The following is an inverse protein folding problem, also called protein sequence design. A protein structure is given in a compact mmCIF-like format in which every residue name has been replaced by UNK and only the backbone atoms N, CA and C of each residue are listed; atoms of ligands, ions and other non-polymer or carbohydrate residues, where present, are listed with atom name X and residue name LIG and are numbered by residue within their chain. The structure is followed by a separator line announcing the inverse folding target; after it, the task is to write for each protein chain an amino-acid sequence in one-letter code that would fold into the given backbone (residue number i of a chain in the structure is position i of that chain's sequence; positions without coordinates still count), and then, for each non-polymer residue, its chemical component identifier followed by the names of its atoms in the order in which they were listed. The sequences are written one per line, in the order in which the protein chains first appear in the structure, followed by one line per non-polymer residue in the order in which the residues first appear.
data_IF_784800618653
#
_entry.id   IF_784800618653
#
_cell.length_a   1.000
_cell.length_b   1.000
_cell.length_c   1.000
_cell.angle_alpha   90.00
_cell.angle_beta   90.00
_cell.angle_gamma   90.00
#
_symmetry.space_group_name_H-M   'P 1'
#
loop_
_entity.id
_entity.type
_entity.pdbx_description
1 polymer ?
#
# COMPACT_ATOMS: atom_id res chain seq x y z
N UNK A 1 -17.13 -25.06 56.50
CA UNK A 1 -16.48 -24.61 55.24
C UNK A 1 -17.39 -24.97 54.29
N UNK A 2 -18.03 -24.38 53.64
CA UNK A 2 -19.15 -24.61 52.91
C UNK A 2 -19.23 -24.94 51.50
N UNK A 3 -19.00 -25.80 51.25
CA UNK A 3 -18.54 -26.99 50.01
C UNK A 3 -19.54 -26.74 48.80
N UNK A 4 -20.99 -26.51 49.27
CA UNK A 4 -22.24 -26.14 48.25
C UNK A 4 -21.98 -24.84 47.57
N UNK A 5 -21.49 -23.99 48.78
CA UNK A 5 -21.36 -22.52 47.79
C UNK A 5 -20.28 -22.58 46.71
N UNK A 6 -18.88 -23.47 47.11
CA UNK A 6 -17.65 -23.30 46.21
C UNK A 6 -18.80 -24.00 45.16
N UNK A 7 -19.09 -25.67 45.53
CA UNK A 7 -19.77 -25.97 43.79
C UNK A 7 -20.34 -24.89 43.12
N UNK A 8 -21.39 -24.21 43.76
CA UNK A 8 -22.08 -23.62 42.57
C UNK A 8 -21.29 -22.18 41.85
N UNK A 9 -20.52 -21.50 42.52
CA UNK A 9 -19.67 -20.98 42.44
C UNK A 9 -18.38 -20.99 40.74
N UNK A 10 -18.34 -22.50 41.55
CA UNK A 10 -17.42 -23.30 40.26
C UNK A 10 -18.18 -23.46 38.65
N UNK A 11 -19.52 -23.91 39.20
CA UNK A 11 -20.44 -24.70 38.20
C UNK A 11 -20.86 -23.10 37.02
N UNK A 12 -21.14 -22.03 37.84
CA UNK A 12 -21.45 -20.49 37.30
C UNK A 12 -20.17 -20.41 36.24
N UNK A 13 -18.91 -20.59 36.65
CA UNK A 13 -17.57 -19.86 36.36
C UNK A 13 -16.66 -20.74 35.20
N UNK A 14 -16.66 -21.69 35.20
CA UNK A 14 -15.47 -23.02 34.59
C UNK A 14 -15.94 -22.31 33.26
N UNK A 15 -16.85 -22.34 32.69
CA UNK A 15 -17.14 -21.98 31.20
C UNK A 15 -16.25 -20.59 30.71
N UNK A 16 -16.84 -19.62 31.20
CA UNK A 16 -16.05 -18.48 31.13
C UNK A 16 -14.19 -18.29 31.37
N UNK A 17 -14.19 -18.98 32.54
CA UNK A 17 -12.59 -19.48 32.66
C UNK A 17 -11.98 -20.17 31.58
N UNK A 18 -12.41 -21.41 31.35
CA UNK A 18 -12.01 -22.35 30.34
C UNK A 18 -11.93 -21.29 28.46
N UNK A 19 -12.75 -20.41 28.29
CA UNK A 19 -13.36 -19.50 27.37
C UNK A 19 -12.02 -18.51 27.39
N UNK A 20 -11.87 -17.78 28.46
CA UNK A 20 -10.63 -16.75 28.80
C UNK A 20 -9.17 -17.72 28.35
N UNK A 21 -9.01 -18.90 28.58
CA UNK A 21 -7.80 -19.29 28.62
C UNK A 21 -7.47 -19.92 26.93
N UNK A 22 -8.37 -20.12 26.69
CA UNK A 22 -8.87 -20.49 25.17
C UNK A 22 -7.95 -19.33 24.99
N UNK A 23 -9.02 -17.83 24.82
CA UNK A 23 -8.86 -16.95 23.93
C UNK A 23 -7.57 -16.29 24.63
N UNK A 24 -6.68 -16.37 25.77
CA UNK A 24 -5.50 -16.09 25.92
C UNK A 24 -4.39 -16.99 25.60
N UNK A 25 -4.37 -18.39 25.50
CA UNK A 25 -3.41 -18.75 24.15
C UNK A 25 -3.93 -18.75 23.21
N UNK A 26 -4.56 -18.76 22.48
CA UNK A 26 -4.67 -18.43 20.89
C UNK A 26 -4.20 -17.33 20.84
N UNK A 27 -4.01 -15.68 21.34
CA UNK A 27 -3.94 -14.69 20.98
C UNK A 27 -2.12 -14.72 21.35
N UNK A 28 -1.92 -15.16 22.47
CA UNK A 28 -0.57 -15.38 22.28
C UNK A 28 0.57 -16.03 21.52
N UNK A 29 -0.45 -17.84 21.03
CA UNK A 29 0.42 -18.30 20.06
C UNK A 29 0.17 -17.16 18.89
N UNK A 30 -0.58 -16.66 18.19
CA UNK A 30 -0.91 -15.46 16.91
C UNK A 30 0.12 -14.54 17.33
N UNK A 31 0.38 -13.77 18.44
CA UNK A 31 1.87 -12.91 18.84
C UNK A 31 2.84 -13.51 18.14
N UNK A 32 3.15 -15.01 18.69
CA UNK A 32 4.57 -15.10 18.84
C UNK A 32 4.63 -15.58 17.40
N UNK A 33 3.32 -16.29 16.68
CA UNK A 33 3.66 -16.67 15.23
C UNK A 33 3.82 -15.32 14.25
N UNK A 34 3.17 -13.92 14.54
CA UNK A 34 3.54 -12.71 13.60
C UNK A 34 4.88 -12.43 14.03
N UNK A 35 5.52 -12.28 15.17
CA UNK A 35 6.75 -11.70 15.66
C UNK A 35 7.57 -12.65 14.93
N UNK A 36 7.66 -13.70 15.36
CA UNK A 36 8.15 -15.17 14.24
C UNK A 36 8.51 -14.67 13.50
N UNK A 37 7.50 -14.20 11.95
CA UNK A 37 8.09 -14.23 10.84
C UNK A 37 9.03 -12.81 10.68
N UNK A 38 8.28 -11.47 11.86
CA UNK A 38 9.54 -10.20 11.70
C UNK A 38 11.05 -10.62 11.86
N UNK A 39 10.99 -11.45 12.81
CA UNK A 39 12.57 -11.35 13.24
C UNK A 39 13.26 -12.75 12.67
N UNK A 40 12.59 -13.39 12.18
CA UNK A 40 13.37 -14.24 10.85
C UNK A 40 13.42 -13.51 9.57
N UNK A 41 13.15 -12.73 9.15
CA UNK A 41 13.60 -11.50 7.96
C UNK A 41 14.74 -10.81 8.80
N UNK A 42 14.18 -9.94 9.82
CA UNK A 42 15.51 -9.48 10.35
C UNK A 42 16.70 -10.11 10.70
N UNK A 43 16.88 -11.53 11.26
CA UNK A 43 18.13 -12.17 11.24
C UNK A 43 18.66 -12.86 10.08
N UNK A 44 17.91 -12.62 8.56
CA UNK A 44 18.43 -12.99 7.59
C UNK A 44 18.64 -11.53 6.90
N UNK A 45 18.59 -10.41 7.32
CA UNK A 45 18.92 -9.02 6.46
C UNK A 45 20.13 -8.65 7.15
N UNK A 46 20.06 -9.44 8.27
CA UNK A 46 21.64 -8.97 9.31
C UNK A 46 22.63 -10.01 9.03
N UNK A 47 22.22 -11.12 8.56
CA UNK A 47 23.11 -12.16 7.44
C UNK A 47 23.40 -11.74 6.57
N UNK A 48 22.79 -11.09 5.75
CA UNK A 48 23.30 -11.11 4.31
C UNK A 48 23.86 -9.57 4.19
N UNK A 49 23.56 -8.94 5.31
CA UNK A 49 24.18 -7.87 5.45
C UNK A 49 25.74 -8.02 5.68
N UNK A 50 25.14 -8.76 6.65
CA UNK A 50 27.43 -9.45 7.34
C UNK A 50 28.36 -9.81 6.18
N UNK A 51 27.18 -11.04 5.44
CA UNK A 51 27.87 -11.15 3.97
C UNK A 51 28.64 -10.58 2.84
N UNK A 52 28.09 -9.31 2.71
CA UNK A 52 27.71 -8.89 1.55
C UNK A 52 29.58 -8.14 1.28
N UNK A 53 29.92 -8.31 -0.01
CA UNK A 53 31.23 -7.83 -0.34
C UNK A 53 30.71 -6.64 -1.37
N UNK A 54 31.22 -5.69 -0.94
CA UNK A 54 30.98 -4.21 -1.70
C UNK A 54 32.01 -4.02 -2.83
N UNK A 55 31.12 -4.18 -3.96
CA UNK A 55 31.61 -3.82 -5.06
C UNK A 55 32.16 -2.21 -5.88
N UNK A 56 33.35 -2.06 -5.99
CA UNK A 56 34.15 -1.00 -6.46
C UNK A 56 33.39 -0.70 -7.76
N UNK A 57 32.80 0.16 -8.18
CA UNK A 57 31.84 0.76 -9.03
C UNK A 57 33.23 1.61 -10.25
N UNK A 58 34.37 1.83 -9.84
CA UNK A 58 35.23 2.65 -10.43
C UNK A 58 36.49 1.96 -11.33
N UNK A 59 36.50 0.96 -10.53
CA UNK A 59 37.40 -0.41 -11.66
C UNK A 59 36.62 -1.40 -11.82
N UNK A 60 37.09 -1.32 -13.08
CA UNK A 60 36.33 -2.91 -13.39
C UNK A 60 36.66 -4.06 -13.05
N UNK A 61 35.72 -4.79 -12.35
CA UNK A 61 35.89 -5.82 -11.32
C UNK A 61 35.77 -6.90 -12.41
N UNK A 62 36.29 -8.20 -11.84
CA UNK A 62 35.35 -9.40 -12.82
C UNK A 62 34.89 -10.14 -11.67
N UNK A 63 33.40 -10.17 -13.00
CA UNK A 63 32.00 -10.21 -12.23
C UNK A 63 31.74 -11.45 -11.71
N UNK A 64 32.79 -12.85 -12.49
CA UNK A 64 32.81 -14.12 -12.00
C UNK A 64 32.99 -14.37 -10.83
N UNK A 65 34.07 -13.20 -10.11
CA UNK A 65 34.47 -13.16 -8.51
C UNK A 65 33.12 -13.60 -7.99
N UNK A 66 32.23 -12.64 -7.81
CA UNK A 66 30.66 -12.24 -7.28
C UNK A 66 29.57 -13.38 -7.42
N UNK A 67 29.90 -14.28 -8.42
CA UNK A 67 29.02 -15.00 -8.45
C UNK A 67 28.63 -16.14 -7.12
N UNK A 68 26.87 -16.34 -7.59
CA UNK A 68 26.60 -16.89 -6.20
C UNK A 68 26.63 -16.05 -4.92
N UNK A 69 27.50 -14.69 -4.82
CA UNK A 69 27.55 -13.78 -3.46
C UNK A 69 26.88 -12.61 -3.18
N UNK A 70 26.40 -12.34 -2.13
CA UNK A 70 25.85 -11.03 -1.96
C UNK A 70 26.26 -9.63 -1.89
N UNK A 71 26.22 -9.16 -2.69
CA UNK A 71 27.31 -7.82 -3.03
C UNK A 71 26.04 -6.64 -2.75
N UNK A 72 27.13 -5.51 -2.35
CA UNK A 72 26.73 -4.45 -2.45
C UNK A 72 27.24 -3.63 -2.95
N UNK A 73 26.65 -2.46 -3.71
CA UNK A 73 26.94 -1.93 -4.69
C UNK A 73 26.52 0.16 -4.42
N UNK A 74 27.52 0.88 -4.58
CA UNK A 74 27.27 1.96 -4.27
C UNK A 74 28.23 2.85 -5.11
N UNK A 75 27.58 3.57 -5.97
CA UNK A 75 27.64 4.87 -6.74
C UNK A 75 27.57 6.00 -7.75
N UNK A 76 27.54 6.67 -8.26
CA UNK A 76 27.09 7.75 -8.96
C UNK A 76 26.12 6.86 -10.25
N UNK A 77 25.13 6.70 -9.87
CA UNK A 77 24.04 6.63 -11.05
C UNK A 77 23.78 7.60 -12.59
N UNK A 78 24.28 6.71 -13.64
CA UNK A 78 24.64 7.50 -14.81
C UNK A 78 23.48 6.68 -16.30
N UNK A 79 22.26 7.69 -16.30
CA UNK A 79 21.46 7.59 -17.29
C UNK A 79 21.87 7.70 -18.27
N UNK A 80 22.44 6.84 -19.71
CA UNK A 80 22.78 7.00 -21.21
C UNK A 80 21.74 7.69 -21.89
N UNK A 81 20.66 7.39 -21.91
CA UNK A 81 19.56 8.21 -22.46
C UNK A 81 18.74 9.14 -22.09
N UNK A 82 18.02 10.14 -22.45
CA UNK A 82 17.33 10.94 -21.61
C UNK A 82 16.11 10.57 -22.01
N UNK A 83 15.22 10.00 -20.61
CA UNK A 83 13.45 9.94 -21.21
C UNK A 83 12.62 10.78 -21.87
N UNK A 84 12.55 10.58 -22.97
CA UNK A 84 11.77 11.69 -23.60
C UNK A 84 10.34 11.36 -24.21
N UNK A 85 9.44 12.36 -23.86
CA UNK A 85 8.07 12.18 -23.84
C UNK A 85 7.80 13.03 -24.82
N UNK A 86 7.62 12.61 -26.42
CA UNK A 86 7.22 13.71 -27.72
C UNK A 86 6.53 14.93 -27.50
N UNK A 87 4.94 14.18 -26.81
CA UNK A 87 4.00 15.18 -27.06
C UNK A 87 3.65 16.55 -26.20
N UNK A 88 4.50 16.20 -25.30
CA UNK A 88 4.73 17.39 -24.39
C UNK A 88 6.25 18.08 -24.38
N UNK A 89 6.89 17.78 -25.58
CA UNK A 89 8.32 18.09 -25.58
C UNK A 89 9.45 18.32 -24.44
N UNK A 90 9.07 17.10 -23.58
CA UNK A 90 9.85 16.81 -22.59
C UNK A 90 10.39 15.72 -22.75
N UNK A 91 12.04 16.17 -21.96
CA UNK A 91 13.29 15.44 -22.15
C UNK A 91 14.09 15.34 -20.89
N UNK A 92 14.14 14.52 -20.08
CA UNK A 92 14.52 14.56 -18.51
C UNK A 92 15.81 13.20 -18.47
N UNK A 93 16.89 13.40 -17.32
CA UNK A 93 17.90 12.76 -17.56
C UNK A 93 17.70 11.93 -16.02
N UNK A 94 16.60 10.95 -16.41
CA UNK A 94 16.11 10.45 -15.11
C UNK A 94 15.99 8.37 -15.67
N UNK A 95 16.20 8.32 -14.64
CA UNK A 95 15.92 6.29 -14.52
C UNK A 95 13.98 6.03 -14.56
N UNK A 96 13.55 6.99 -13.90
CA UNK A 96 12.06 6.23 -14.14
C UNK A 96 11.25 7.69 -14.07
N UNK A 97 10.48 8.00 -14.90
CA UNK A 97 9.65 9.18 -15.35
C UNK A 97 8.14 8.30 -15.54
N UNK A 98 7.50 9.12 -14.17
CA UNK A 98 5.80 9.11 -14.33
C UNK A 98 4.97 10.28 -14.18
N UNK A 99 4.10 9.89 -15.72
CA UNK A 99 2.63 11.16 -16.35
C UNK A 99 2.05 10.66 -15.57
N UNK A 100 1.54 11.41 -14.49
CA UNK A 100 0.33 11.22 -14.10
C UNK A 100 -0.96 12.25 -14.71
N UNK A 101 -1.93 11.60 -15.00
CA UNK A 101 -3.13 12.36 -15.80
C UNK A 101 -4.09 12.27 -14.70
N UNK A 102 -4.59 13.24 -14.52
CA UNK A 102 -5.96 13.49 -14.08
C UNK A 102 -7.16 14.51 -14.79
N UNK A 103 -8.20 14.02 -14.74
CA UNK A 103 -9.38 14.90 -15.18
C UNK A 103 -10.05 15.78 -14.09
N UNK A 104 -10.34 17.15 -14.64
CA UNK A 104 -11.30 18.30 -13.50
C UNK A 104 -12.49 17.77 -13.79
N UNK A 105 -13.67 17.29 -12.98
CA UNK A 105 -14.95 16.59 -13.43
C UNK A 105 -15.72 16.51 -12.34
N UNK A 106 -17.04 16.13 -12.60
CA UNK A 106 -18.10 16.57 -11.35
C UNK A 106 -17.69 15.00 -10.45
N UNK A 107 -17.54 15.64 -9.49
CA UNK A 107 -17.91 14.47 -8.25
C UNK A 107 -19.13 14.49 -7.13
N UNK A 108 -20.02 13.37 -7.06
CA UNK A 108 -21.30 13.67 -5.88
C UNK A 108 -20.59 13.22 -4.73
N UNK A 109 -20.78 14.06 -3.86
CA UNK A 109 -20.59 13.07 -2.20
C UNK A 109 -21.45 13.35 -1.45
N UNK A 110 -21.61 12.01 -0.96
CA UNK A 110 -22.99 11.82 0.13
C UNK A 110 -23.04 12.04 1.75
N UNK A 111 -23.72 12.52 2.57
CA UNK A 111 -23.94 12.86 4.01
C UNK A 111 -25.05 12.08 4.50
N UNK A 112 -24.41 10.93 5.25
CA UNK A 112 -26.16 10.25 5.68
C UNK A 112 -25.84 10.56 7.25
N UNK A 113 -26.81 11.60 7.83
CA UNK A 113 -27.36 12.23 8.87
C UNK A 113 -28.43 10.83 9.60
N UNK A 114 -27.35 9.81 10.27
CA UNK A 114 -28.22 8.73 11.65
C UNK A 114 -28.69 9.47 12.48
N UNK A 115 -30.00 9.38 12.78
CA UNK A 115 -30.77 10.18 14.20
C UNK A 115 -30.75 8.84 15.01
N UNK A 116 -29.52 8.28 15.99
CA UNK A 116 -30.31 7.33 17.04
C UNK A 116 -31.23 8.01 18.18
N UNK A 117 -31.85 8.76 18.05
CA UNK A 117 -32.83 9.08 19.03
C UNK A 117 -34.26 9.08 18.87
N UNK A 118 -34.61 8.30 17.91
CA UNK A 118 -36.21 8.03 17.74
C UNK A 118 -36.74 7.01 17.14
N UNK A 119 -37.88 6.15 18.11
CA UNK A 119 -38.75 4.58 18.77
C UNK A 119 -38.81 4.75 16.59
N UNK A 120 -39.43 3.97 16.22
CA UNK A 120 -39.12 3.06 15.07
C UNK A 120 -39.80 3.49 13.77
N UNK A 121 -39.53 4.45 12.83
CA UNK A 121 -39.47 5.01 11.65
C UNK A 121 -39.18 6.10 11.44
N UNK A 122 -37.66 6.37 11.09
CA UNK A 122 -37.22 7.62 10.43
C UNK A 122 -36.46 7.32 9.46
N UNK A 123 -36.85 7.51 8.27
CA UNK A 123 -35.95 7.48 6.82
C UNK A 123 -34.52 8.32 6.93
N UNK A 124 -33.51 7.38 6.69
CA UNK A 124 -32.34 8.31 6.71
C UNK A 124 -32.06 8.92 5.19
N UNK A 125 -32.15 10.08 6.01
CA UNK A 125 -32.47 11.72 4.99
C UNK A 125 -30.75 11.53 4.50
N UNK A 126 -30.53 11.23 2.86
CA UNK A 126 -29.29 11.57 2.82
C UNK A 126 -29.07 12.94 1.67
N UNK A 127 -27.80 13.52 1.96
CA UNK A 127 -27.87 15.12 1.83
C UNK A 127 -26.61 14.61 0.30
N UNK A 128 -26.70 15.03 -0.79
CA UNK A 128 -26.21 14.96 -1.87
C UNK A 128 -25.60 16.38 -2.26
N UNK A 129 -24.02 16.32 -2.79
CA UNK A 129 -23.72 17.69 -2.98
C UNK A 129 -22.43 17.46 -4.07
N UNK A 130 -22.14 18.71 -4.79
CA UNK A 130 -21.36 18.49 -6.33
C UNK A 130 -20.53 19.35 -6.25
N UNK A 131 -19.41 19.00 -6.74
CA UNK A 131 -18.45 19.69 -7.10
C UNK A 131 -17.27 19.33 -8.20
N UNK A 132 -16.54 20.12 -8.39
CA UNK A 132 -15.76 19.76 -9.33
C UNK A 132 -14.13 19.60 -8.48
N UNK A 133 -13.60 18.69 -9.12
CA UNK A 133 -11.82 17.96 -8.44
C UNK A 133 -11.33 17.38 -9.58
N UNK A 134 -9.92 17.15 -8.99
CA UNK A 134 -9.11 16.04 -10.02
C UNK A 134 -9.16 14.63 -9.67
N UNK A 135 -9.52 13.55 -10.27
CA UNK A 135 -9.95 12.36 -10.23
C UNK A 135 -8.88 12.08 -10.99
N UNK A 136 -7.53 10.58 -11.20
CA UNK A 136 -6.97 10.12 -11.95
C UNK A 136 -7.45 8.85 -12.66
N UNK A 137 -9.20 8.87 -12.41
CA UNK A 137 -10.30 7.93 -13.33
C UNK A 137 -11.50 8.77 -13.12
N UNK A 138 -11.93 8.17 -14.55
CA UNK A 138 -13.52 8.68 -15.13
C UNK A 138 -14.11 8.13 -13.90
N UNK A 139 -15.32 9.43 -13.21
CA UNK A 139 -16.11 9.39 -12.29
C UNK A 139 -17.88 9.32 -13.24
N UNK A 140 -18.46 7.69 -13.13
CA UNK A 140 -19.76 7.72 -13.87
C UNK A 140 -20.56 8.53 -13.10
N UNK A 141 -20.99 9.82 -14.17
CA UNK A 141 -22.21 10.51 -13.88
C UNK A 141 -23.20 10.26 -14.06
N UNK A 142 -23.36 8.90 -14.98
CA UNK A 142 -24.99 8.37 -14.78
C UNK A 142 -25.03 7.93 -13.59
N UNK A 143 -24.57 7.78 -12.65
CA UNK A 143 -24.83 7.25 -11.32
C UNK A 143 -25.13 8.58 -10.00
N UNK A 144 -25.24 9.53 -10.81
CA UNK A 144 -25.35 10.22 -10.20
C UNK A 144 -27.22 10.94 -9.64
N UNK A 145 -27.45 11.06 -8.02
CA UNK A 145 -28.48 11.20 -8.05
C UNK A 145 -29.00 12.56 -8.65
N UNK A 146 -28.32 13.28 -9.19
CA UNK A 146 -29.11 14.99 -9.77
C UNK A 146 -27.69 14.70 -11.40
N UNK A 147 -28.24 14.43 -12.21
CA UNK A 147 -28.03 14.69 -13.58
C UNK A 147 -27.78 15.71 -13.83
N UNK A 148 -28.91 16.23 -14.23
CA UNK A 148 -28.58 17.63 -15.21
C UNK A 148 -27.67 18.35 -14.68
N UNK A 149 -26.69 19.00 -15.25
CA UNK A 149 -25.96 19.90 -14.98
C UNK A 149 -24.20 19.10 -14.61
N UNK A 150 -24.61 18.30 -14.52
CA UNK A 150 -23.09 17.29 -13.42
C UNK A 150 -22.89 16.18 -15.09
N UNK A 151 -22.36 16.75 -16.16
CA UNK A 151 -22.30 15.41 -17.23
C UNK A 151 -20.40 15.73 -16.81
N UNK A 152 -20.08 13.99 -16.72
CA UNK A 152 -18.80 13.92 -16.97
C UNK A 152 -18.22 13.24 -18.29
N UNK A 153 -17.23 13.43 -19.26
CA UNK A 153 -16.82 12.58 -20.19
C UNK A 153 -16.98 10.98 -20.23
N UNK A 154 -17.27 9.82 -20.95
CA UNK A 154 -17.16 8.61 -21.08
C UNK A 154 -16.02 8.20 -20.38
N UNK A 155 -14.79 8.94 -21.22
CA UNK A 155 -13.34 8.58 -21.10
C UNK A 155 -12.43 9.38 -20.56
N UNK A 156 -11.79 9.10 -20.45
CA UNK A 156 -10.22 10.46 -20.39
C UNK A 156 -9.77 10.21 -21.72
N UNK A 157 -9.26 11.15 -22.15
CA UNK A 157 -8.40 11.39 -23.67
C UNK A 157 -7.06 10.92 -23.58
N UNK A 158 -6.94 11.09 -22.30
CA UNK A 158 -5.08 10.70 -21.58
C UNK A 158 -4.89 10.13 -20.75
N UNK A 159 -4.14 9.38 -20.70
CA UNK A 159 -3.60 8.02 -19.59
C UNK A 159 -2.26 8.71 -18.61
N UNK A 160 -2.10 8.02 -17.61
CA UNK A 160 -1.04 8.34 -16.69
C UNK A 160 0.10 6.93 -17.13
N UNK A 161 1.07 7.00 -17.20
CA UNK A 161 2.04 6.25 -17.84
C UNK A 161 3.57 6.21 -17.17
N UNK A 162 4.09 5.31 -16.91
CA UNK A 162 5.33 5.17 -16.42
C UNK A 162 6.08 4.72 -17.00
N UNK A 163 7.70 5.46 -17.81
CA UNK A 163 8.48 4.94 -18.66
C UNK A 163 9.88 4.71 -17.75
N UNK A 164 10.72 3.88 -17.97
CA UNK A 164 12.10 3.34 -17.40
C UNK A 164 12.82 3.42 -18.40
N UNK A 165 13.95 4.06 -18.30
CA UNK A 165 15.36 4.43 -19.02
C UNK A 165 15.42 2.91 -19.26
N UNK A 166 16.06 2.82 -20.40
CA UNK A 166 16.68 1.05 -20.91
C UNK A 166 17.90 1.04 -20.53
N UNK A 167 18.60 1.85 -20.55
CA UNK A 167 20.30 2.17 -19.98
C UNK A 167 20.73 2.87 -19.04
N UNK A 168 20.58 2.51 -17.98
CA UNK A 168 20.79 3.06 -16.43
C UNK A 168 22.36 2.28 -16.42
N UNK A 169 23.20 2.90 -15.48
CA UNK A 169 24.38 2.29 -14.87
C UNK A 169 24.89 2.97 -13.88
N UNK A 170 25.93 1.87 -12.77
CA UNK A 170 26.70 2.29 -11.58
C UNK A 170 27.79 1.90 -11.96
N UNK A 171 28.54 3.05 -12.39
CA UNK A 171 29.98 2.96 -12.55
C UNK A 171 30.14 2.38 -14.07
N UNK A 172 30.77 1.08 -13.55
CA UNK A 172 30.71 0.17 -15.32
C UNK A 172 29.75 -0.49 -14.94
N UNK A 173 29.10 -0.69 -14.14
CA UNK A 173 27.68 -2.57 -14.29
C UNK A 173 26.37 -1.41 -14.76
N UNK A 174 25.59 -2.40 -15.23
CA UNK A 174 24.26 -1.82 -16.01
C UNK A 174 23.50 -2.49 -15.14
N UNK A 175 22.27 -1.51 -14.98
CA UNK A 175 21.30 -2.13 -13.80
C UNK A 175 19.92 -2.42 -15.05
#
# INVERSE_FOLDING_TARGET
MDWTAVYNQFKQTWLTTILSLILFSGVTYFLIWSEGQTIRGNLILEELVSAAESIDVHNGDEAERYEGRVVHIVGPLRVLEPISEPDYNIHVQAVKLRKRVQMYQWIEETTETENFLSEPAEESQKTYWYHKDWRDHVVESSLFYIRPGHHNPASMPMFSETHIADNVKIGWMHL
#
